data_IF_452700177799
#
_entry.id   IF_452700177799
#
_cell.length_a   1.000
_cell.length_b   1.000
_cell.length_c   1.000
_cell.angle_alpha   90.00
_cell.angle_beta   90.00
_cell.angle_gamma   90.00
#
_symmetry.space_group_name_H-M   'P 1'
#
loop_
_entity.id
_entity.type
_entity.pdbx_description
1 polymer ?
#
# COMPACT_ATOMS: atom_id res chain seq x y z
N UNK A 1 -61.84 25.39 -26.84
CA UNK A 1 -61.82 24.60 -27.90
C UNK A 1 -60.13 24.08 -27.73
N UNK A 2 -59.92 22.93 -27.39
CA UNK A 2 -58.82 22.27 -28.55
C UNK A 2 -57.65 22.79 -27.96
N UNK A 3 -56.97 22.02 -27.64
CA UNK A 3 -56.40 19.82 -27.22
C UNK A 3 -55.15 20.13 -27.79
N UNK A 4 -54.35 19.79 -26.56
CA UNK A 4 -53.27 18.61 -26.42
C UNK A 4 -53.06 17.79 -27.18
N UNK A 5 -51.80 17.77 -27.82
CA UNK A 5 -51.45 16.14 -26.96
C UNK A 5 -49.57 16.25 -26.82
N UNK A 6 -49.66 15.69 -25.24
CA UNK A 6 -48.05 15.16 -25.20
C UNK A 6 -47.29 14.82 -25.96
N UNK A 7 -45.90 14.88 -26.02
CA UNK A 7 -44.91 14.22 -26.22
C UNK A 7 -43.68 13.62 -25.22
N UNK A 8 -43.93 11.97 -25.29
CA UNK A 8 -43.01 11.19 -24.24
C UNK A 8 -41.54 11.49 -25.24
N UNK A 9 -40.81 12.27 -24.23
CA UNK A 9 -39.11 11.87 -25.09
C UNK A 9 -39.08 10.28 -24.37
N UNK A 10 -38.50 9.58 -25.26
CA UNK A 10 -37.77 8.11 -24.77
C UNK A 10 -36.24 8.43 -24.63
N UNK A 11 -35.85 8.04 -23.50
CA UNK A 11 -34.66 7.77 -23.12
C UNK A 11 -33.64 6.93 -23.97
N UNK A 12 -33.03 7.05 -24.34
CA UNK A 12 -32.01 5.97 -25.31
C UNK A 12 -31.10 6.03 -24.28
N UNK A 13 -31.34 4.48 -23.07
CA UNK A 13 -30.01 4.16 -22.66
C UNK A 13 -28.48 3.93 -23.84
N UNK A 14 -27.77 4.65 -23.43
CA UNK A 14 -26.22 4.33 -24.10
C UNK A 14 -25.51 2.81 -23.40
N UNK A 15 -26.37 1.56 -23.71
CA UNK A 15 -25.29 0.66 -23.42
C UNK A 15 -23.53 0.89 -23.45
N UNK A 16 -22.71 1.00 -22.28
CA UNK A 16 -21.55 0.78 -22.94
C UNK A 16 -21.11 -0.57 -23.04
N UNK A 17 -20.32 -0.44 -24.37
CA UNK A 17 -19.66 -1.50 -25.04
C UNK A 17 -19.27 -2.34 -24.19
N UNK A 18 -18.63 -3.58 -23.76
CA UNK A 18 -18.23 -4.41 -23.38
C UNK A 18 -16.96 -4.51 -24.17
N UNK A 19 -15.52 -4.57 -23.69
CA UNK A 19 -14.15 -4.67 -24.18
C UNK A 19 -14.24 -6.08 -24.50
N UNK A 20 -13.79 -6.64 -25.84
CA UNK A 20 -13.87 -8.08 -26.02
C UNK A 20 -12.86 -8.96 -25.36
N UNK A 21 -13.40 -9.85 -24.54
CA UNK A 21 -12.73 -10.98 -23.90
C UNK A 21 -12.21 -11.42 -25.35
N UNK A 22 -10.58 -11.75 -24.95
CA UNK A 22 -9.50 -12.56 -26.07
C UNK A 22 -8.22 -11.80 -25.75
N UNK A 23 -7.53 -12.19 -24.96
CA UNK A 23 -5.56 -12.60 -24.57
C UNK A 23 -5.87 -13.76 -23.42
N UNK A 24 -5.52 -14.92 -24.11
CA UNK A 24 -5.44 -15.72 -23.06
C UNK A 24 -4.25 -15.50 -21.95
N UNK A 25 -4.66 -15.14 -20.73
CA UNK A 25 -3.54 -15.06 -19.70
C UNK A 25 -2.72 -16.44 -18.85
N UNK A 26 -1.98 -16.17 -18.92
CA UNK A 26 -1.14 -17.62 -18.89
C UNK A 26 -1.72 -17.56 -17.61
N UNK A 27 -1.74 -19.25 -17.21
CA UNK A 27 -2.69 -20.04 -15.81
C UNK A 27 -1.52 -19.33 -15.00
N UNK A 28 -2.88 -18.88 -14.17
CA UNK A 28 -2.04 -18.27 -12.65
C UNK A 28 -2.17 -19.18 -11.63
N UNK A 29 -0.71 -18.92 -10.87
CA UNK A 29 -0.05 -20.12 -9.99
C UNK A 29 -1.32 -19.54 -9.06
N UNK A 30 -1.88 -21.01 -8.48
CA UNK A 30 -3.11 -20.49 -7.30
C UNK A 30 -2.48 -20.01 -5.66
N UNK A 31 -1.52 -19.78 -5.97
CA UNK A 31 -0.77 -19.29 -4.68
C UNK A 31 0.14 -18.16 -4.98
N UNK A 32 -0.63 -16.71 -4.81
CA UNK A 32 0.77 -15.75 -4.88
C UNK A 32 0.10 -15.22 -3.54
N UNK A 33 1.21 -15.20 -2.89
CA UNK A 33 1.68 -14.71 -1.50
C UNK A 33 1.35 -13.23 -1.63
N UNK A 34 0.82 -12.77 -0.14
CA UNK A 34 0.17 -11.05 -0.11
C UNK A 34 1.83 -10.59 0.55
N UNK A 35 2.63 -9.62 -0.07
CA UNK A 35 4.10 -8.81 0.31
C UNK A 35 3.77 -7.72 1.01
N UNK A 36 4.15 -7.67 2.38
CA UNK A 36 4.04 -6.73 3.06
C UNK A 36 5.43 -5.23 3.25
N UNK A 37 5.84 -4.92 2.74
CA UNK A 37 6.59 -4.06 3.15
C UNK A 37 6.93 -3.20 4.15
N UNK A 38 7.30 -3.23 4.98
CA UNK A 38 7.37 -2.22 6.44
C UNK A 38 9.05 -1.80 6.63
N UNK A 39 8.92 -1.04 7.63
CA UNK A 39 10.44 -0.26 8.33
C UNK A 39 10.06 0.62 8.87
N UNK A 40 11.35 1.14 9.76
CA UNK A 40 11.37 2.89 10.11
C UNK A 40 10.86 3.91 9.20
N UNK A 41 10.15 4.85 9.71
CA UNK A 41 9.70 6.17 9.05
C UNK A 41 11.34 6.77 8.73
N UNK A 42 11.64 7.36 7.65
CA UNK A 42 12.98 7.81 6.95
C UNK A 42 13.80 6.63 6.28
N UNK A 43 13.10 5.52 6.22
CA UNK A 43 14.46 4.48 5.71
C UNK A 43 14.82 4.17 4.77
N UNK A 44 13.50 4.91 3.94
CA UNK A 44 13.26 4.92 2.07
C UNK A 44 12.32 3.63 1.51
N UNK A 45 10.94 3.17 2.35
CA UNK A 45 10.02 2.36 1.66
C UNK A 45 9.38 3.07 0.64
N UNK A 46 9.23 4.17 0.78
CA UNK A 46 8.46 5.51 -0.58
C UNK A 46 9.29 4.66 -2.03
N UNK A 47 10.61 5.14 -1.51
CA UNK A 47 11.73 5.45 -2.89
C UNK A 47 11.55 4.10 -3.30
N UNK A 48 11.47 2.93 -2.60
CA UNK A 48 11.74 1.93 -3.28
C UNK A 48 10.18 1.34 -3.91
N UNK A 49 9.55 1.81 -3.33
CA UNK A 49 8.16 1.59 -3.87
C UNK A 49 7.90 2.04 -5.09
N UNK A 50 8.24 3.74 -5.28
CA UNK A 50 8.25 4.42 -6.70
C UNK A 50 9.10 3.78 -8.03
N UNK A 51 10.80 2.72 -7.21
CA UNK A 51 11.48 2.36 -8.12
C UNK A 51 10.67 1.41 -8.69
N UNK A 52 10.05 -0.01 -7.62
CA UNK A 52 9.42 -0.54 -8.16
C UNK A 52 8.54 -0.54 -9.41
N UNK A 53 7.43 0.11 -8.74
CA UNK A 53 6.42 0.83 -9.75
C UNK A 53 6.42 1.24 -11.18
N UNK A 54 8.11 1.83 -11.45
CA UNK A 54 8.51 2.14 -12.61
C UNK A 54 9.15 0.68 -13.53
N UNK A 55 9.92 -0.55 -12.80
CA UNK A 55 10.74 -1.27 -13.48
C UNK A 55 9.67 -2.68 -13.18
N UNK A 56 8.88 -2.67 -12.69
CA UNK A 56 8.25 -4.06 -12.12
C UNK A 56 7.15 -3.48 -12.53
N UNK A 57 5.93 -3.29 -13.45
CA UNK A 57 4.48 -3.10 -13.44
C UNK A 57 4.13 -3.89 -13.02
N UNK A 58 4.34 -5.07 -13.56
CA UNK A 58 3.47 -6.42 -13.37
C UNK A 58 3.18 -6.60 -11.65
N UNK A 59 3.88 -6.39 -10.56
CA UNK A 59 3.88 -5.67 -9.02
C UNK A 59 2.61 -5.11 -8.74
N UNK A 60 1.68 -5.66 -8.50
CA UNK A 60 0.76 -4.46 -8.29
C UNK A 60 0.86 -3.85 -6.85
N UNK A 61 0.82 -2.68 -6.61
CA UNK A 61 1.22 -2.14 -5.69
C UNK A 61 -0.30 -1.42 -4.92
N UNK A 62 -0.66 -1.65 -3.77
CA UNK A 62 -2.06 -1.01 -3.28
C UNK A 62 -1.70 -0.01 -3.27
N UNK A 63 -2.66 1.02 -2.99
CA UNK A 63 -3.28 2.47 -2.83
C UNK A 63 -3.95 2.59 -1.72
N UNK A 64 -3.42 2.80 -0.76
CA UNK A 64 -3.89 2.93 0.86
C UNK A 64 -4.83 4.62 0.76
N UNK A 65 -5.89 4.45 2.03
CA UNK A 65 -6.69 5.42 2.19
C UNK A 65 -6.08 6.19 3.57
N UNK A 66 -6.64 7.76 3.50
CA UNK A 66 -6.00 8.41 4.31
C UNK A 66 -7.13 9.74 4.09
N UNK A 67 -6.86 9.83 5.73
CA UNK A 67 -7.78 11.47 6.19
C UNK A 67 -7.30 12.58 5.85
N UNK A 68 -5.76 12.58 5.82
CA UNK A 68 -4.77 13.13 5.46
C UNK A 68 -4.87 14.16 4.45
N UNK A 69 -4.56 15.70 4.08
CA UNK A 69 -4.91 16.54 3.09
C UNK A 69 -4.00 16.41 1.85
N UNK A 70 -4.11 16.21 0.51
CA UNK A 70 -3.66 16.25 -0.50
C UNK A 70 -1.98 17.11 -0.31
N UNK A 71 -0.79 16.38 -0.48
CA UNK A 71 0.65 17.89 -0.97
C UNK A 71 0.28 18.14 -2.00
N UNK A 72 0.70 19.05 -2.06
CA UNK A 72 1.06 19.48 -3.86
C UNK A 72 1.74 18.30 -4.40
N UNK A 73 1.45 18.21 -5.51
CA UNK A 73 1.67 16.83 -6.39
C UNK A 73 1.14 15.85 -6.11
N UNK A 74 0.19 15.53 -5.13
CA UNK A 74 -0.26 14.24 -4.68
C UNK A 74 -1.31 13.89 -5.51
N UNK A 75 -1.96 12.70 -6.01
CA UNK A 75 -3.04 13.17 -7.12
C UNK A 75 -4.37 11.75 -6.64
N UNK A 76 -5.08 11.74 -6.56
CA UNK A 76 -6.08 11.22 -5.25
C UNK A 76 -6.41 9.43 -6.69
N UNK A 77 -6.31 8.72 -5.92
CA UNK A 77 -6.30 7.05 -6.81
C UNK A 77 -4.79 6.82 -6.75
N UNK A 78 -3.46 7.91 -6.95
CA UNK A 78 -2.27 6.96 -7.30
C UNK A 78 -1.65 6.96 -5.90
N UNK A 79 -1.49 8.36 -5.29
CA UNK A 79 -0.74 8.24 -4.19
C UNK A 79 -1.15 7.82 -2.81
N UNK A 80 -2.56 7.97 -2.58
CA UNK A 80 -3.79 8.08 -1.49
C UNK A 80 -4.88 7.75 -2.09
N UNK A 81 -5.84 7.73 -1.91
CA UNK A 81 -7.44 7.73 -1.75
C UNK A 81 -7.70 8.32 -0.60
N UNK A 82 -8.01 10.12 -0.80
CA UNK A 82 -8.38 11.09 0.12
C UNK A 82 -9.62 10.96 0.50
N UNK A 83 -9.71 10.50 1.52
CA UNK A 83 -11.15 10.58 2.00
C UNK A 83 -11.15 11.32 3.49
N UNK A 84 -12.42 12.04 3.29
CA UNK A 84 -13.17 12.38 5.44
C UNK A 84 -12.75 11.20 6.61
N UNK A 85 -12.69 11.97 7.31
CA UNK A 85 -12.78 11.38 8.56
C UNK A 85 -13.92 10.18 8.71
N UNK A 86 -15.03 10.67 8.64
CA UNK A 86 -16.14 9.98 8.78
C UNK A 86 -16.49 9.15 7.61
N UNK A 87 -15.68 9.19 6.50
CA UNK A 87 -15.52 7.96 5.41
C UNK A 87 -14.95 7.07 5.91
N UNK A 88 -13.77 6.98 6.27
CA UNK A 88 -12.97 6.56 6.92
C UNK A 88 -12.97 5.61 7.96
N UNK A 89 -13.67 6.26 9.08
CA UNK A 89 -14.77 5.66 10.16
C UNK A 89 -15.75 4.63 9.59
N UNK A 90 -16.44 5.14 9.09
CA UNK A 90 -17.66 4.12 7.62
C UNK A 90 -16.76 2.64 7.54
N UNK A 91 -15.53 2.89 6.85
CA UNK A 91 -15.04 1.84 6.11
C UNK A 91 -14.43 1.04 6.93
N UNK A 92 -13.90 1.27 8.17
CA UNK A 92 -13.45 0.96 9.03
C UNK A 92 -14.47 0.00 9.80
N UNK A 93 -15.20 0.63 10.00
CA UNK A 93 -16.48 -0.53 10.85
C UNK A 93 -17.38 -1.41 9.69
N UNK A 94 -17.63 -0.85 8.69
CA UNK A 94 -17.85 -1.91 7.82
C UNK A 94 -16.50 -3.22 7.44
N UNK A 95 -15.45 -3.18 7.99
CA UNK A 95 -14.82 -4.58 7.43
C UNK A 95 -13.96 -4.00 5.81
N UNK A 96 -14.17 -2.94 6.06
CA UNK A 96 -13.43 -2.52 4.22
C UNK A 96 -12.40 -2.63 4.37
N UNK A 97 -11.27 -2.00 5.40
CA UNK A 97 -9.72 -2.23 5.36
C UNK A 97 -9.35 -3.56 5.93
N UNK A 98 -8.20 -3.53 5.30
CA UNK A 98 -7.28 -5.03 5.55
C UNK A 98 -6.18 -4.87 6.95
N UNK A 99 -6.36 -3.65 6.98
CA UNK A 99 -5.36 -3.18 8.20
C UNK A 99 -5.44 -1.71 7.81
N UNK A 100 -5.56 -0.81 9.37
CA UNK A 100 -5.55 0.57 9.43
C UNK A 100 -4.87 1.11 10.45
N UNK A 101 -4.27 2.34 10.76
CA UNK A 101 -3.40 2.70 12.01
C UNK A 101 -3.77 4.33 11.68
N UNK A 102 -3.53 5.09 13.10
CA UNK A 102 -3.47 6.28 13.10
C UNK A 102 -1.66 7.02 13.17
N UNK A 103 -1.84 7.44 12.63
CA UNK A 103 -0.35 8.46 12.47
C UNK A 103 -0.78 10.17 12.44
N UNK A 104 0.13 10.69 13.60
CA UNK A 104 -0.14 12.48 13.60
C UNK A 104 -1.02 12.68 13.44
N UNK A 105 -2.70 12.31 14.07
CA UNK A 105 -4.00 12.71 13.84
C UNK A 105 -4.34 12.51 12.58
N UNK A 106 -3.68 11.77 11.45
CA UNK A 106 -4.42 11.18 10.35
C UNK A 106 -4.42 9.84 10.72
N UNK A 107 -5.39 9.42 9.93
CA UNK A 107 -5.44 7.80 9.47
C UNK A 107 -5.37 7.23 8.04
N UNK A 108 -4.72 6.47 8.21
CA UNK A 108 -4.29 5.79 7.24
C UNK A 108 -4.75 3.81 6.93
N UNK A 109 -5.11 3.56 5.61
CA UNK A 109 -5.42 1.84 5.62
C UNK A 109 -5.47 1.59 4.45
N UNK A 110 -5.41 0.13 4.48
CA UNK A 110 -5.39 -0.34 3.28
C UNK A 110 -6.74 -0.91 3.09
N UNK A 111 -7.85 -0.55 1.54
CA UNK A 111 -8.91 -1.40 1.12
C UNK A 111 -8.67 -2.74 0.82
N UNK A 112 -9.65 -3.30 1.32
CA UNK A 112 -9.23 -5.17 1.18
C UNK A 112 -10.03 -5.36 0.43
N UNK A 113 -10.77 -5.28 -0.70
CA UNK A 113 -11.48 -5.77 -1.77
C UNK A 113 -10.36 -5.67 -2.96
N UNK A 114 -9.93 -4.57 -3.39
CA UNK A 114 -8.68 -4.37 -4.60
C UNK A 114 -7.77 -5.66 -3.99
N UNK A 115 -7.12 -5.78 -2.52
CA UNK A 115 -6.12 -6.77 -2.31
C UNK A 115 -6.50 -8.18 -2.49
N UNK A 116 -7.54 -8.64 -1.78
CA UNK A 116 -8.42 -9.85 -2.48
C UNK A 116 -8.68 -10.12 -3.33
N UNK A 117 -9.11 -9.25 -4.46
CA UNK A 117 -9.14 -9.56 -6.33
C UNK A 117 -7.90 -10.19 -6.68
N UNK A 118 -7.23 -9.14 -6.53
CA UNK A 118 -5.12 -9.18 -7.04
C UNK A 118 -5.18 -10.94 -6.72
N UNK A 119 -5.16 -10.76 -5.24
CA UNK A 119 -4.62 -12.38 -4.83
C UNK A 119 -5.79 -13.59 -5.47
N UNK A 120 -6.91 -13.26 -5.57
CA UNK A 120 -7.65 -14.37 -6.72
C UNK A 120 -6.93 -14.54 -7.72
N UNK A 121 -6.51 -13.68 -8.18
CA UNK A 121 -5.98 -13.79 -9.85
C UNK A 121 -4.69 -14.20 -9.84
N UNK A 122 -4.32 -14.53 -8.72
CA UNK A 122 -2.77 -14.75 -8.31
C UNK A 122 -1.48 -13.95 -8.78
N UNK A 123 -2.10 -12.22 -8.85
CA UNK A 123 -1.34 -11.34 -9.01
C UNK A 123 -0.49 -10.96 -8.18
N UNK A 124 1.24 -10.94 -8.58
CA UNK A 124 2.08 -10.27 -7.89
C UNK A 124 1.41 -8.94 -7.10
N UNK A 125 1.21 -9.03 -5.64
CA UNK A 125 0.88 -7.89 -4.94
C UNK A 125 1.73 -7.14 -3.85
N UNK A 126 1.84 -6.25 -3.57
CA UNK A 126 2.66 -5.42 -2.44
C UNK A 126 1.78 -4.56 -1.75
N UNK A 127 1.93 -4.56 -0.42
CA UNK A 127 1.59 -3.31 0.28
C UNK A 127 2.62 -2.55 1.34
N UNK A 128 2.72 -1.21 0.85
CA UNK A 128 3.71 -0.45 1.63
C UNK A 128 2.96 0.08 3.36
N UNK A 129 3.39 -0.72 4.14
CA UNK A 129 2.59 0.06 5.92
C UNK A 129 3.19 0.11 6.75
N UNK A 130 2.85 0.70 7.66
CA UNK A 130 3.68 0.64 8.87
C UNK A 130 3.82 -0.61 9.67
N UNK A 131 4.38 -1.14 11.04
CA UNK A 131 4.56 -1.87 11.59
C UNK A 131 2.99 -2.60 12.52
N UNK A 132 1.81 -0.95 13.25
CA UNK A 132 1.08 -1.64 13.38
C UNK A 132 0.30 -2.12 12.08
N UNK A 133 0.19 -1.54 11.12
CA UNK A 133 -0.63 -2.17 10.49
C UNK A 133 -0.06 -3.99 9.50
N UNK A 134 1.00 -3.93 9.65
CA UNK A 134 2.12 -4.72 9.61
C UNK A 134 1.34 -6.49 10.19
N UNK A 135 1.34 -5.68 11.73
CA UNK A 135 1.17 -6.80 12.84
C UNK A 135 -0.49 -7.37 12.52
N UNK A 136 -1.05 -6.11 12.46
CA UNK A 136 -3.17 -6.61 11.84
C UNK A 136 -2.66 -7.90 10.58
N UNK A 137 -2.22 -7.39 9.81
CA UNK A 137 -1.79 -8.50 8.37
C UNK A 137 -1.44 -9.47 8.96
N UNK A 138 -0.73 -10.02 9.54
CA UNK A 138 -0.31 -10.83 10.00
C UNK A 138 -1.31 -11.63 11.22
N UNK A 139 -1.90 -10.75 12.05
CA UNK A 139 -3.01 -11.64 12.64
C UNK A 139 -4.11 -11.98 12.17
N UNK A 140 -4.18 -11.33 10.39
CA UNK A 140 -6.01 -11.59 9.97
C UNK A 140 -5.18 -12.71 8.60
N UNK A 141 -3.69 -13.14 8.75
CA UNK A 141 -3.34 -13.91 7.42
C UNK A 141 -3.08 -15.09 8.27
N UNK A 142 -2.84 -16.12 7.41
CA UNK A 142 -1.57 -17.44 7.76
C UNK A 142 -0.84 -17.12 7.29
N UNK A 143 0.36 -17.48 7.72
CA UNK A 143 2.28 -17.26 7.73
C UNK A 143 2.37 -17.76 6.02
N UNK A 144 1.87 -18.63 5.76
CA UNK A 144 2.40 -19.15 4.21
C UNK A 144 1.74 -18.41 2.96
N UNK A 145 0.83 -17.41 3.68
CA UNK A 145 -0.15 -17.06 2.73
C UNK A 145 0.09 -15.20 2.97
N UNK A 146 1.18 -15.09 3.31
CA UNK A 146 1.88 -13.56 3.92
C UNK A 146 3.01 -14.15 4.16
N UNK A 147 4.01 -12.68 3.50
CA UNK A 147 5.66 -12.86 3.54
C UNK A 147 5.98 -11.18 3.60
N UNK A 148 5.93 -11.07 5.29
CA UNK A 148 6.29 -9.88 5.97
C UNK A 148 8.00 -9.52 5.79
N UNK A 149 8.35 -8.15 5.35
CA UNK A 149 9.69 -7.95 4.51
C UNK A 149 9.73 -6.48 5.43
N UNK A 150 10.97 -6.57 6.06
CA UNK A 150 11.46 -5.35 6.70
C UNK A 150 12.44 -4.88 5.96
N UNK A 151 12.34 -3.01 6.12
CA UNK A 151 13.30 -2.49 5.33
C UNK A 151 14.13 -1.65 6.78
N UNK A 152 15.79 -2.47 6.68
CA UNK A 152 16.51 -1.14 7.82
C UNK A 152 17.56 -0.73 6.87
N UNK A 153 17.32 0.60 7.52
CA UNK A 153 18.72 1.19 7.25
C UNK A 153 19.70 0.60 7.19
N UNK A 154 21.46 0.77 6.67
CA UNK A 154 22.50 0.29 6.47
C UNK A 154 23.05 0.69 7.92
N UNK A 155 22.34 1.55 8.59
CA UNK A 155 22.67 1.96 10.17
C UNK A 155 22.27 3.04 10.82
N UNK A 156 22.45 3.09 11.89
CA UNK A 156 21.25 4.13 12.96
C UNK A 156 21.73 5.44 12.52
N UNK A 157 22.69 5.69 12.53
CA UNK A 157 23.77 7.47 11.93
C UNK A 157 23.20 7.74 11.13
N UNK A 158 23.22 6.79 10.01
CA UNK A 158 21.91 7.01 8.58
C UNK A 158 20.85 7.51 8.87
N UNK A 159 20.00 6.40 9.61
CA UNK A 159 19.01 6.90 9.30
C UNK A 159 18.55 8.30 10.19
N UNK A 160 19.12 8.24 11.47
CA UNK A 160 19.42 10.14 11.74
C UNK A 160 19.57 11.04 10.90
N UNK A 161 20.46 10.55 10.12
CA UNK A 161 20.82 11.53 9.11
C UNK A 161 19.61 11.93 8.09
N UNK A 162 18.81 10.66 7.75
CA UNK A 162 17.64 11.10 6.85
C UNK A 162 16.88 11.50 7.88
N UNK A 163 16.39 11.46 8.84
CA UNK A 163 15.10 11.75 9.79
C UNK A 163 15.36 13.10 10.14
N UNK A 164 16.55 13.76 10.13
CA UNK A 164 16.76 15.40 10.68
C UNK A 164 17.64 15.98 9.52
N UNK A 165 17.83 15.40 8.18
CA UNK A 165 18.13 16.14 7.11
C UNK A 165 17.41 17.18 6.24
N UNK A 166 16.30 17.85 6.48
CA UNK A 166 15.39 18.60 6.26
C UNK A 166 15.62 19.58 7.16
N UNK A 167 16.27 19.82 8.61
CA UNK A 167 16.29 20.71 9.28
C UNK A 167 15.27 22.08 9.66
N UNK A 168 14.15 21.28 9.55
CA UNK A 168 12.69 22.46 9.35
C UNK A 168 12.34 21.69 10.40
N UNK A 169 12.08 20.64 11.19
CA UNK A 169 11.44 20.33 12.31
C UNK A 169 11.96 21.11 13.59
N UNK A 170 11.17 21.04 14.65
CA UNK A 170 11.60 21.10 15.84
C UNK A 170 12.02 19.90 16.49
N UNK A 171 13.08 20.29 18.06
CA UNK A 171 14.23 18.74 18.64
C UNK A 171 13.43 17.94 18.83
N UNK A 172 11.70 18.68 19.43
CA UNK A 172 10.98 17.98 20.11
C UNK A 172 10.26 16.47 19.26
N UNK A 173 9.94 17.16 18.05
CA UNK A 173 9.23 16.10 17.12
C UNK A 173 10.47 15.17 16.65
N UNK A 174 11.65 15.83 16.14
CA UNK A 174 12.77 14.69 15.80
C UNK A 174 13.21 13.73 16.71
N UNK A 175 13.47 14.12 18.18
CA UNK A 175 13.01 13.15 19.25
C UNK A 175 12.13 12.26 19.14
N UNK A 176 10.91 12.58 19.22
CA UNK A 176 10.02 11.52 19.25
C UNK A 176 10.11 10.56 17.77
N UNK A 177 10.05 10.87 16.63
CA UNK A 177 10.64 10.52 15.65
C UNK A 177 11.46 9.14 15.84
N UNK A 178 12.83 9.57 16.50
CA UNK A 178 13.85 9.26 16.44
C UNK A 178 13.40 8.02 17.62
N UNK A 179 12.73 8.17 18.61
CA UNK A 179 11.51 7.29 19.52
C UNK A 179 11.04 6.06 19.27
N UNK A 180 10.02 6.75 18.28
CA UNK A 180 9.30 5.55 17.49
C UNK A 180 10.54 4.72 16.36
N UNK A 181 11.32 5.33 15.83
CA UNK A 181 12.37 4.44 14.84
C UNK A 181 12.70 3.27 15.54
N UNK A 182 13.05 3.47 16.69
CA UNK A 182 14.01 2.49 17.74
C UNK A 182 12.75 1.22 17.66
N UNK A 183 11.79 1.51 18.32
CA UNK A 183 10.76 1.02 18.80
C UNK A 183 10.53 0.03 17.29
N UNK A 184 10.20 0.76 16.06
CA UNK A 184 9.99 0.11 14.95
C UNK A 184 11.40 -1.24 14.26
N UNK A 185 12.67 -0.31 14.84
CA UNK A 185 13.42 -1.12 14.94
C UNK A 185 13.98 -2.63 15.62
N UNK A 186 13.93 -2.51 16.60
CA UNK A 186 13.59 -3.48 17.58
C UNK A 186 12.53 -4.71 17.31
N UNK A 187 11.37 -4.32 16.11
CA UNK A 187 10.64 -4.92 15.93
C UNK A 187 11.14 -6.21 14.61
N UNK A 188 11.87 -5.64 14.34
CA UNK A 188 13.11 -6.64 12.85
C UNK A 188 12.60 -8.14 12.89
N UNK A 189 12.49 -8.35 14.11
CA UNK A 189 12.54 -10.14 14.62
C UNK A 189 11.18 -10.47 14.42
N UNK A 190 10.28 -9.52 14.15
CA UNK A 190 8.91 -10.10 13.59
C UNK A 190 8.36 -10.55 12.57
N UNK A 191 9.09 -10.27 11.47
CA UNK A 191 8.89 -10.16 10.05
C UNK A 191 10.02 -11.68 9.50
N UNK A 192 9.56 -11.87 8.37
CA UNK A 192 9.99 -13.05 7.47
C UNK A 192 11.61 -12.87 7.19
N UNK A 193 11.52 -11.96 6.39
CA UNK A 193 12.51 -11.40 5.43
C UNK A 193 13.22 -9.75 5.66
N UNK A 194 14.57 -9.90 6.86
CA UNK A 194 15.41 -8.60 6.44
C UNK A 194 16.10 -7.96 5.73
N UNK A 195 15.37 -6.73 4.76
CA UNK A 195 16.13 -5.97 3.60
C UNK A 195 16.92 -4.77 3.95
N UNK A 196 18.56 -4.84 4.09
CA UNK A 196 19.15 -3.47 4.55
C UNK A 196 19.52 -2.27 3.14
N UNK A 197 18.70 -1.46 3.59
CA UNK A 197 18.80 -0.35 2.26
C UNK A 197 19.59 0.55 2.43
N UNK A 198 20.84 -0.06 1.41
CA UNK A 198 22.11 0.20 1.04
C UNK A 198 22.47 0.60 -0.47
N UNK A 199 21.16 0.51 -1.06
CA UNK A 199 20.89 0.50 -2.17
C UNK A 199 19.38 0.29 -2.77
N UNK A 200 18.86 1.42 -3.24
CA UNK A 200 17.56 1.28 -3.83
C UNK A 200 17.51 0.26 -4.98
N UNK A 201 18.30 -0.04 -6.06
CA UNK A 201 18.69 -0.67 -6.51
C UNK A 201 18.50 -2.38 -6.22
N UNK A 202 19.59 -2.60 -4.98
CA UNK A 202 20.01 -3.86 -4.84
C UNK A 202 18.17 -4.08 -3.88
N UNK A 203 17.55 -3.18 -3.76
CA UNK A 203 16.61 -3.88 -2.69
C UNK A 203 15.13 -3.68 -3.51
N UNK A 204 15.12 -3.63 -4.31
CA UNK A 204 14.26 -3.64 -5.55
C UNK A 204 14.43 -4.90 -6.42
N UNK A 205 15.47 -4.97 -6.69
CA UNK A 205 15.93 -6.66 -7.47
C UNK A 205 15.98 -7.29 -6.68
N UNK A 206 16.04 -7.50 -4.63
CA UNK A 206 15.50 -8.48 -4.14
C UNK A 206 14.01 -8.45 -3.22
N UNK A 207 13.64 -7.18 -3.59
CA UNK A 207 12.15 -7.51 -3.33
C UNK A 207 11.35 -8.25 -4.29
N UNK A 208 11.52 -7.59 -6.02
CA UNK A 208 10.89 -8.54 -7.02
C UNK A 208 11.07 -10.11 -6.98
N UNK A 209 12.74 -10.46 -6.71
CA UNK A 209 12.86 -11.62 -6.33
C UNK A 209 11.97 -12.23 -5.26
N UNK A 210 11.86 -12.01 -4.05
CA UNK A 210 11.07 -12.17 -3.16
C UNK A 210 9.27 -12.12 -3.68
N UNK A 211 8.83 -11.39 -3.83
CA UNK A 211 7.55 -11.18 -4.52
C UNK A 211 7.04 -12.56 -5.34
N UNK A 212 8.43 -12.80 -6.16
CA UNK A 212 7.90 -13.12 -7.51
C UNK A 212 8.21 -14.97 -7.36
N UNK A 213 9.16 -15.25 -6.42
CA UNK A 213 9.22 -16.01 -5.83
C UNK A 213 8.27 -17.12 -5.18
N UNK A 214 7.53 -15.51 -4.60
CA UNK A 214 6.09 -15.88 -3.75
C UNK A 214 4.74 -16.78 -4.63
N UNK A 215 5.12 -16.77 -5.53
CA UNK A 215 3.83 -16.76 -7.10
C UNK A 215 4.04 -18.58 -7.23
N UNK A 216 5.53 -18.71 -7.26
CA UNK A 216 5.61 -20.28 -7.77
C UNK A 216 6.58 -21.05 -6.47
N UNK A 217 5.59 -22.11 -5.67
CA UNK A 217 6.61 -22.72 -4.91
C UNK A 217 7.33 -23.94 -5.52
#
# INVERSE_FOLDING_TARGET
MVGAPGGKARGTGAAGKAAPAGAGHPAVPKNSRLTVLSGPSGVGKSTVVAELRRRSPEIWISVSVTTRSPRPGEVDGREYYFVTHEEFDRMASAGELLEWAEFAGNKYGTPAAPVRERLEQGLPTLLEIDLAGARQVRAATKRDDTLLVFLEPPSWSELVRRLTGRGTEPPEVVQRRLAVAKEELAAAGEFDVTLVNTSVDEVCRQMVTLIVSSVNP
#
